data_IF_674800613979
#
_entry.id   IF_674800613979
#
_cell.length_a   1.000
_cell.length_b   1.000
_cell.length_c   1.000
_cell.angle_alpha   90.00
_cell.angle_beta   90.00
_cell.angle_gamma   90.00
#
_symmetry.space_group_name_H-M   'P 1'
#
loop_
_entity.id
_entity.type
_entity.pdbx_description
1 polymer ?
#
# COMPACT_ATOMS: atom_id res chain seq x y z
N UNK A 1 -24.36 -13.88 17.35
CA UNK A 1 -24.84 -15.31 18.22
C UNK A 1 -23.66 -15.99 18.32
N UNK A 2 -23.15 -17.20 19.18
CA UNK A 2 -22.08 -18.05 18.80
C UNK A 2 -22.73 -19.23 17.79
N UNK A 3 -21.65 -19.58 16.93
CA UNK A 3 -21.85 -20.44 15.04
C UNK A 3 -20.51 -21.75 15.99
N UNK A 4 -22.31 -23.20 16.00
CA UNK A 4 -21.76 -24.40 16.12
C UNK A 4 -20.18 -24.85 15.20
N UNK A 5 -19.40 -25.20 15.50
CA UNK A 5 -18.24 -25.74 15.01
C UNK A 5 -18.62 -27.23 14.46
N UNK A 6 -19.69 -28.05 15.13
CA UNK A 6 -20.37 -28.93 14.45
C UNK A 6 -21.62 -28.91 13.51
N UNK A 7 -22.12 -27.60 13.24
CA UNK A 7 -23.43 -27.72 12.25
C UNK A 7 -22.50 -27.14 11.20
N UNK A 8 -22.93 -27.31 9.79
CA UNK A 8 -22.61 -26.30 8.33
C UNK A 8 -22.11 -24.72 8.86
N UNK A 9 -20.94 -24.50 8.35
CA UNK A 9 -20.25 -23.11 8.39
C UNK A 9 -19.65 -22.89 7.46
N UNK A 10 -19.41 -21.59 6.94
CA UNK A 10 -18.39 -21.02 5.84
C UNK A 10 -17.55 -19.77 6.60
N UNK A 11 -16.25 -20.14 6.23
CA UNK A 11 -15.29 -18.92 6.45
C UNK A 11 -15.78 -17.66 5.30
N UNK A 12 -15.72 -16.50 6.13
CA UNK A 12 -15.95 -15.34 5.03
C UNK A 12 -14.85 -14.00 5.66
N UNK A 13 -14.39 -13.41 4.68
CA UNK A 13 -13.57 -11.95 5.27
C UNK A 13 -14.14 -10.87 4.92
N UNK A 14 -14.56 -9.97 5.90
CA UNK A 14 -14.79 -8.49 5.11
C UNK A 14 -14.17 -8.01 5.97
N UNK A 15 -14.36 -6.54 4.84
CA UNK A 15 -13.24 -5.08 4.89
C UNK A 15 -14.31 -3.92 5.28
N UNK A 16 -13.50 -3.70 5.97
CA UNK A 16 -14.53 -2.24 6.34
C UNK A 16 -13.42 -0.81 6.34
N UNK A 17 -13.81 -0.08 6.32
CA UNK A 17 -12.97 1.54 6.73
C UNK A 17 -12.95 2.21 8.61
N UNK A 18 -11.99 1.86 8.97
CA UNK A 18 -11.28 2.23 10.22
C UNK A 18 -10.70 3.43 10.50
N UNK A 19 -11.29 4.85 11.35
CA UNK A 19 -11.16 6.00 10.76
C UNK A 19 -9.65 6.16 11.15
N UNK A 20 -9.00 5.64 11.74
CA UNK A 20 -7.23 6.18 11.52
C UNK A 20 -6.46 5.16 10.98
N UNK A 21 -7.48 3.76 10.90
CA UNK A 21 -5.98 2.96 10.14
C UNK A 21 -6.06 2.59 8.75
N UNK A 22 -7.16 3.02 7.71
CA UNK A 22 -7.87 2.68 6.44
C UNK A 22 -8.71 1.70 6.73
N UNK A 23 -8.16 0.91 5.61
CA UNK A 23 -9.20 -0.23 5.79
C UNK A 23 -8.61 -1.41 6.17
N UNK A 24 -9.49 -2.24 7.29
CA UNK A 24 -8.71 -3.30 7.91
C UNK A 24 -9.99 -4.27 7.44
N UNK A 25 -9.48 -5.76 7.31
CA UNK A 25 -10.55 -7.03 7.54
C UNK A 25 -10.20 -7.90 8.41
N UNK A 26 -11.62 -8.15 8.33
CA UNK A 26 -11.81 -9.16 10.28
C UNK A 26 -12.48 -10.63 9.04
N UNK A 27 -11.93 -11.51 9.96
CA UNK A 27 -12.27 -12.90 9.38
C UNK A 27 -14.00 -13.33 10.40
N UNK A 28 -14.75 -13.74 9.65
CA UNK A 28 -16.26 -14.34 10.38
C UNK A 28 -16.41 -15.75 9.94
N UNK A 29 -17.02 -16.38 11.11
CA UNK A 29 -17.62 -18.18 10.80
C UNK A 29 -19.11 -17.48 10.21
N UNK A 30 -19.55 -17.82 9.23
CA UNK A 30 -20.94 -17.71 8.88
C UNK A 30 -21.64 -18.90 8.88
N UNK A 31 -22.68 -19.56 9.56
CA UNK A 31 -23.78 -20.38 9.64
C UNK A 31 -24.53 -20.49 8.03
N UNK A 32 -24.35 -21.64 7.55
CA UNK A 32 -25.12 -22.26 6.71
C UNK A 32 -26.55 -22.85 6.68
N UNK A 33 -27.58 -22.25 6.07
CA UNK A 33 -28.61 -22.82 6.19
C UNK A 33 -28.86 -24.18 5.26
N UNK A 34 -29.92 -25.13 5.50
CA UNK A 34 -29.80 -26.52 4.96
C UNK A 34 -29.88 -26.54 3.29
N UNK A 35 -30.20 -25.43 2.60
CA UNK A 35 -29.64 -24.95 0.94
C UNK A 35 -28.01 -24.07 0.74
N UNK A 36 -27.59 -24.36 1.74
CA UNK A 36 -26.06 -23.80 1.60
C UNK A 36 -25.61 -22.01 1.37
N UNK A 37 -26.86 -21.69 2.14
CA UNK A 37 -26.48 -20.35 1.62
C UNK A 37 -26.25 -19.66 3.24
N UNK A 38 -25.57 -18.14 2.93
CA UNK A 38 -25.05 -17.73 3.97
C UNK A 38 -26.01 -17.43 5.21
N UNK A 39 -26.21 -17.05 6.51
CA UNK A 39 -27.40 -16.75 7.19
C UNK A 39 -27.19 -15.37 7.62
N UNK A 40 -27.30 -14.61 8.75
CA UNK A 40 -26.97 -13.38 9.73
C UNK A 40 -26.71 -14.39 11.05
N UNK A 41 -26.33 -15.35 11.64
CA UNK A 41 -25.53 -15.76 12.53
C UNK A 41 -24.35 -16.18 12.27
N UNK A 42 -23.65 -15.41 12.49
CA UNK A 42 -22.25 -14.91 12.21
C UNK A 42 -21.50 -14.92 13.56
N UNK A 43 -20.16 -15.09 13.62
CA UNK A 43 -19.26 -15.16 14.40
C UNK A 43 -17.85 -14.71 13.99
N UNK A 44 -17.10 -13.77 14.59
CA UNK A 44 -15.70 -13.29 14.36
C UNK A 44 -15.05 -14.63 15.07
N UNK A 45 -13.86 -14.49 14.48
CA UNK A 45 -12.91 -15.27 14.43
C UNK A 45 -11.70 -15.02 14.45
N UNK A 46 -10.55 -15.57 15.42
CA UNK A 46 -9.09 -15.01 15.67
C UNK A 46 -8.49 -16.55 15.73
N UNK A 47 -7.21 -16.29 15.97
CA UNK A 47 -5.93 -17.32 15.83
C UNK A 47 -6.63 -17.90 17.16
N UNK A 48 -6.83 -17.19 18.59
CA UNK A 48 -7.39 -17.73 19.64
C UNK A 48 -8.04 -19.07 19.20
N UNK A 49 -9.46 -18.86 18.60
CA UNK A 49 -10.84 -19.55 18.42
C UNK A 49 -10.18 -20.31 17.45
N UNK A 50 -9.79 -20.00 16.38
CA UNK A 50 -9.59 -20.73 15.06
C UNK A 50 -9.33 -21.95 14.84
N UNK A 51 -8.63 -22.42 15.70
CA UNK A 51 -8.91 -24.06 15.71
C UNK A 51 -10.07 -25.18 16.17
N UNK A 52 -10.93 -24.42 16.59
CA UNK A 52 -12.11 -24.87 17.08
C UNK A 52 -13.11 -25.11 15.18
N UNK A 53 -13.26 -24.41 14.09
CA UNK A 53 -13.25 -24.25 13.38
C UNK A 53 -12.57 -25.03 11.90
N UNK A 54 -11.33 -25.93 12.67
CA UNK A 54 -10.38 -26.20 11.86
C UNK A 54 -10.72 -27.41 10.50
N UNK A 55 -11.84 -27.91 10.99
CA UNK A 55 -12.79 -28.85 9.54
C UNK A 55 -12.74 -28.10 8.02
N UNK A 56 -12.92 -26.69 8.57
CA UNK A 56 -13.48 -25.80 7.22
C UNK A 56 -12.25 -24.96 6.75
N UNK A 57 -11.24 -25.09 7.21
CA UNK A 57 -9.99 -23.93 7.06
C UNK A 57 -9.39 -24.42 6.50
N UNK A 58 -8.60 -23.62 5.81
CA UNK A 58 -7.10 -24.37 4.95
C UNK A 58 -5.94 -23.65 5.68
N UNK A 59 -4.31 -23.82 5.36
CA UNK A 59 -3.62 -23.64 6.22
C UNK A 59 -3.13 -22.00 5.20
N UNK A 60 -3.74 -21.29 4.53
CA UNK A 60 -4.28 -19.75 4.26
C UNK A 60 -5.41 -19.21 4.94
N UNK A 61 -6.32 -19.51 5.59
CA UNK A 61 -7.32 -19.75 6.08
C UNK A 61 -6.69 -19.06 7.86
N UNK A 62 -5.65 -19.48 8.12
CA UNK A 62 -5.21 -19.39 9.45
C UNK A 62 -4.13 -18.72 9.20
N UNK A 63 -3.14 -18.68 8.11
CA UNK A 63 -2.09 -17.33 8.16
C UNK A 63 -3.08 -16.12 7.64
N UNK A 64 -4.07 -15.73 6.85
CA UNK A 64 -4.96 -14.58 6.85
C UNK A 64 -5.37 -14.43 8.54
N UNK A 65 -6.13 -14.75 8.68
CA UNK A 65 -6.44 -14.30 10.48
C UNK A 65 -5.45 -14.15 10.90
N UNK A 66 -4.53 -14.70 11.15
CA UNK A 66 -3.25 -14.56 12.66
C UNK A 66 -2.62 -12.66 11.38
N UNK A 67 -2.45 -12.59 10.37
CA UNK A 67 -2.56 -11.50 9.78
C UNK A 67 -3.38 -10.72 10.30
N UNK A 68 -4.81 -10.74 10.27
CA UNK A 68 -6.01 -9.61 10.68
C UNK A 68 -5.63 -9.64 11.81
N UNK A 69 -5.61 -10.53 12.91
CA UNK A 69 -5.52 -9.80 14.66
C UNK A 69 -4.57 -8.75 14.37
N UNK A 70 -3.45 -9.09 13.62
CA UNK A 70 -2.10 -8.28 13.87
C UNK A 70 -2.52 -6.90 13.11
N UNK A 71 -3.20 -6.46 12.71
CA UNK A 71 -3.88 -5.49 12.24
C UNK A 71 -5.24 -4.55 12.67
N UNK A 72 -5.65 -5.18 13.90
CA UNK A 72 -6.84 -4.82 15.00
C UNK A 72 -5.98 -3.53 15.96
N UNK A 73 -6.70 -2.64 16.26
CA UNK A 73 -6.61 -1.59 17.21
C UNK A 73 -5.87 -1.95 18.20
N UNK A 74 -6.11 -2.61 18.78
CA UNK A 74 -5.07 -3.15 20.05
C UNK A 74 -3.85 -4.05 19.70
N UNK A 75 -3.67 -4.70 18.33
CA UNK A 75 -2.45 -5.31 17.67
C UNK A 75 -1.55 -4.12 17.59
N UNK A 76 -2.29 -3.27 17.06
CA UNK A 76 -1.57 -1.68 16.26
C UNK A 76 -0.58 -1.22 17.66
N UNK A 77 -1.67 -0.77 18.80
CA UNK A 77 -1.66 0.05 19.94
C UNK A 77 -0.19 -0.70 20.48
N UNK A 78 -0.61 -1.89 21.05
CA UNK A 78 0.76 -2.88 21.19
C UNK A 78 2.15 -2.60 20.27
N UNK A 79 2.10 -2.87 19.10
CA UNK A 79 3.05 -2.07 18.41
C UNK A 79 4.02 -0.84 18.96
N UNK A 80 3.30 -0.25 18.58
CA UNK A 80 4.29 1.11 18.53
C UNK A 80 3.78 1.78 19.92
N UNK A 81 2.91 1.37 20.89
CA UNK A 81 3.16 1.99 22.25
C UNK A 81 3.08 0.42 23.74
N UNK A 82 4.59 1.29 24.34
CA UNK A 82 4.56 0.56 25.11
C UNK A 82 3.61 1.08 26.62
N UNK A 83 3.27 2.07 26.66
CA UNK A 83 2.20 2.58 27.38
C UNK A 83 0.94 2.07 27.25
N UNK A 84 0.29 0.72 28.63
CA UNK A 84 -0.80 0.58 28.34
C UNK A 84 -1.71 2.07 28.46
N UNK A 85 -2.76 2.02 27.71
CA UNK A 85 -4.17 2.73 27.95
C UNK A 85 -4.97 2.61 26.17
N UNK A 86 -6.31 3.33 26.02
CA UNK A 86 -7.05 2.82 25.20
C UNK A 86 -6.93 3.11 23.61
N UNK A 87 -6.99 2.06 22.90
CA UNK A 87 -6.83 2.50 21.50
C UNK A 87 -7.14 4.25 21.17
N UNK A 88 -9.00 4.65 21.44
CA UNK A 88 -9.04 5.64 20.97
C UNK A 88 -8.43 6.75 22.19
N UNK A 89 -8.30 6.61 22.79
CA UNK A 89 -7.03 7.64 23.66
C UNK A 89 -5.35 8.26 22.50
N UNK A 90 -4.99 6.99 22.13
CA UNK A 90 -3.86 6.67 21.21
C UNK A 90 -3.65 7.01 20.05
N UNK A 91 -4.76 6.39 19.06
CA UNK A 91 -5.16 7.28 18.29
C UNK A 91 -5.66 8.75 17.99
N UNK A 92 -6.50 8.71 18.90
CA UNK A 92 -6.78 10.91 18.76
C UNK A 92 -5.92 11.48 19.37
N UNK A 93 -4.86 11.08 19.74
CA UNK A 93 -3.42 11.44 19.90
C UNK A 93 -2.76 11.75 18.90
N UNK A 94 -1.77 10.46 18.33
CA UNK A 94 -1.36 10.35 17.48
C UNK A 94 -1.77 11.43 15.77
N UNK A 95 -2.88 10.78 15.22
CA UNK A 95 -3.64 10.95 14.66
C UNK A 95 -4.27 12.25 15.00
N UNK A 96 -3.92 13.17 16.38
CA UNK A 96 -4.32 14.76 15.97
C UNK A 96 -4.17 15.51 15.07
N UNK A 97 -5.09 17.09 14.36
CA UNK A 97 -4.61 17.75 13.47
C UNK A 97 -3.23 18.62 13.42
N UNK A 98 -3.16 19.31 14.76
CA UNK A 98 -2.01 20.03 15.35
C UNK A 98 -0.87 19.44 16.09
N UNK A 99 -1.08 18.79 16.58
CA UNK A 99 -0.35 18.28 17.84
C UNK A 99 0.06 16.80 17.49
N UNK A 100 -0.11 16.06 16.28
CA UNK A 100 -0.21 14.35 16.20
C UNK A 100 1.17 14.09 15.94
N UNK A 101 2.03 13.42 15.85
CA UNK A 101 3.14 12.79 15.15
C UNK A 101 2.88 12.41 14.18
N UNK A 102 3.32 13.14 13.27
CA UNK A 102 3.45 13.02 11.43
C UNK A 102 4.16 11.64 11.11
N UNK A 103 5.67 11.37 11.45
CA UNK A 103 6.72 10.26 11.69
C UNK A 103 5.86 9.13 12.36
N UNK A 104 5.14 9.04 13.19
CA UNK A 104 4.64 8.04 13.92
C UNK A 104 3.29 7.48 12.74
N UNK A 105 2.48 8.19 12.61
CA UNK A 105 1.49 8.05 11.23
C UNK A 105 1.79 7.73 10.23
N UNK A 106 3.22 7.73 9.62
CA UNK A 106 3.70 7.38 8.37
C UNK A 106 4.20 5.67 8.73
N UNK A 107 4.88 5.28 10.07
CA UNK A 107 5.00 3.83 10.47
C UNK A 107 4.22 3.50 10.39
N UNK A 108 3.05 3.66 10.82
CA UNK A 108 1.64 3.01 11.15
C UNK A 108 1.15 2.93 9.93
N UNK A 109 0.96 3.97 8.66
CA UNK A 109 0.41 3.66 7.57
C UNK A 109 1.36 2.79 6.86
N UNK A 110 2.43 2.67 6.92
CA UNK A 110 3.36 1.67 6.01
C UNK A 110 3.47 0.18 7.23
N UNK A 111 3.21 0.32 8.06
CA UNK A 111 3.05 -0.99 8.95
C UNK A 111 1.50 -1.77 8.35
N UNK A 112 0.64 -0.74 8.37
CA UNK A 112 -0.68 -1.28 7.43
C UNK A 112 -0.69 -1.70 6.46
N UNK A 113 -0.05 -0.95 5.26
CA UNK A 113 0.14 -0.72 4.08
C UNK A 113 -0.05 -2.32 3.57
N UNK A 114 1.80 -2.64 4.31
CA UNK A 114 2.59 -4.22 4.27
C UNK A 114 1.46 -5.36 4.53
N UNK A 115 0.89 -4.89 5.51
CA UNK A 115 -0.28 -6.29 6.12
C UNK A 115 -1.60 -6.28 4.91
N UNK A 116 -1.98 -5.43 4.59
CA UNK A 116 -3.07 -5.21 3.34
C UNK A 116 -2.56 -5.68 2.37
N UNK A 117 -1.20 -5.50 2.17
CA UNK A 117 -1.22 -6.10 0.85
C UNK A 117 -0.68 -7.31 0.39
N UNK A 118 -0.18 -8.30 1.90
CA UNK A 118 0.21 -9.52 2.09
C UNK A 118 -1.94 -10.58 2.47
N UNK A 119 -2.24 -9.52 3.04
CA UNK A 119 -3.85 -10.21 2.95
C UNK A 119 -4.28 -10.30 1.83
N UNK A 120 -4.22 -9.33 1.07
CA UNK A 120 -4.87 -9.55 -0.27
C UNK A 120 -4.52 -10.16 -1.20
N UNK A 121 -3.25 -10.51 -1.54
CA UNK A 121 -2.62 -11.37 -1.81
C UNK A 121 -2.82 -12.73 -1.60
N UNK A 122 -3.04 -12.97 -0.28
CA UNK A 122 -4.05 -14.38 -0.38
C UNK A 122 -5.20 -14.47 -0.56
N UNK A 123 -6.32 -13.49 -0.43
CA UNK A 123 -7.56 -13.53 -0.42
C UNK A 123 -7.98 -14.23 -2.02
N UNK A 124 -6.95 -14.78 -2.82
CA UNK A 124 -7.42 -15.50 -4.23
C UNK A 124 -8.23 -16.56 -3.70
N UNK A 125 -9.35 -16.97 -4.28
CA UNK A 125 -10.47 -17.99 -4.38
C UNK A 125 -11.41 -17.90 -2.80
N UNK A 126 -11.36 -16.96 -1.88
CA UNK A 126 -11.75 -16.48 -0.73
C UNK A 126 -12.94 -15.63 -0.93
N UNK A 127 -14.37 -15.91 -0.24
CA UNK A 127 -15.44 -14.72 -0.02
C UNK A 127 -14.80 -13.92 0.81
N UNK A 128 -14.86 -12.85 0.14
CA UNK A 128 -14.47 -11.10 0.35
C UNK A 128 -16.37 -10.70 0.52
N UNK A 129 -16.34 -9.92 1.14
CA UNK A 129 -17.53 -8.79 1.10
C UNK A 129 -16.93 -7.58 1.84
N UNK A 130 -17.77 -6.07 2.09
CA UNK A 130 -17.48 -5.25 2.72
C UNK A 130 -18.80 -5.36 4.07
N UNK A 131 -18.03 -4.66 4.87
CA UNK A 131 -19.29 -4.98 6.27
C UNK A 131 -20.08 -3.71 6.09
N UNK A 132 -21.44 -3.71 6.57
CA UNK A 132 -22.50 -2.74 6.62
C UNK A 132 -22.18 -2.19 7.60
N UNK A 133 -22.58 -0.61 8.08
CA UNK A 133 -22.81 0.08 9.28
C UNK A 133 -23.49 -0.49 10.10
N UNK A 134 -23.88 -1.22 10.44
CA UNK A 134 -24.89 -1.49 11.23
C UNK A 134 -24.15 -2.75 11.83
N UNK A 135 -22.86 -3.08 11.10
CA UNK A 135 -21.51 -4.13 11.64
C UNK A 135 -21.77 -5.33 10.81
N UNK A 136 -22.98 -5.81 10.00
CA UNK A 136 -22.84 -6.70 9.38
C UNK A 136 -22.07 -7.37 8.31
N UNK A 137 -21.24 -8.45 8.71
CA UNK A 137 -20.30 -9.04 7.75
C UNK A 137 -19.89 -9.29 6.09
N UNK A 138 -21.81 -9.61 5.93
CA UNK A 138 -21.89 -10.05 4.29
C UNK A 138 -22.54 -8.90 3.54
N UNK A 139 -22.79 -7.22 3.94
CA UNK A 139 -23.41 -6.56 3.18
C UNK A 139 -23.51 -6.83 1.69
N UNK A 140 -22.07 -6.36 1.45
CA UNK A 140 -21.74 -6.44 -0.03
C UNK A 140 -20.98 -7.54 -0.64
N UNK A 141 -21.21 -8.47 -1.19
CA UNK A 141 -20.11 -9.25 -1.52
C UNK A 141 -19.10 -8.63 -2.87
N UNK A 142 -17.83 -8.84 -1.90
CA UNK A 142 -16.38 -8.94 -3.61
C UNK A 142 -16.10 -9.85 -4.40
N UNK A 143 -16.32 -10.03 -5.58
CA UNK A 143 -15.38 -10.58 -6.53
C UNK A 143 -14.09 -10.45 -6.47
N UNK A 144 -13.38 -11.60 -6.01
CA UNK A 144 -11.74 -11.46 -5.48
C UNK A 144 -11.18 -11.47 -7.04
N UNK A 145 -10.89 -11.36 -7.72
CA UNK A 145 -10.57 -11.42 -9.75
C UNK A 145 -9.00 -12.08 -9.02
N UNK A 146 -9.02 -13.56 -10.16
CA UNK A 146 -8.10 -14.67 -10.17
C UNK A 146 -6.86 -14.20 -10.85
N UNK A 147 -7.33 -13.50 -12.23
CA UNK A 147 -5.96 -12.25 -13.09
C UNK A 147 -5.67 -11.27 -12.36
N UNK A 148 -4.39 -10.99 -12.39
CA UNK A 148 -4.17 -8.99 -12.31
C UNK A 148 -4.54 -8.53 -13.52
N UNK A 149 -4.91 -7.09 -13.18
CA UNK A 149 -4.86 -5.99 -13.83
C UNK A 149 -4.06 -5.55 -14.21
N UNK A 150 -3.35 -5.08 -15.97
CA UNK A 150 -2.66 -4.24 -16.67
C UNK A 150 -2.55 -2.81 -16.40
N UNK A 151 -1.79 -1.95 -16.39
CA UNK A 151 -2.15 -0.46 -16.24
C UNK A 151 -0.81 -0.43 -17.37
N UNK A 152 -1.62 0.93 -18.36
CA UNK A 152 -0.68 2.04 -19.19
C UNK A 152 -0.98 3.64 -18.69
N UNK A 153 0.44 4.06 -19.45
CA UNK A 153 0.01 5.53 -18.76
C UNK A 153 0.24 6.06 -19.95
N UNK A 154 -0.75 7.07 -20.07
CA UNK A 154 -0.70 8.18 -21.22
C UNK A 154 -0.67 9.27 -21.31
N UNK A 155 0.23 10.21 -21.77
CA UNK A 155 0.84 11.36 -21.83
C UNK A 155 0.33 12.56 -23.33
N UNK A 156 -0.22 13.31 -23.52
CA UNK A 156 -0.38 14.12 -24.40
C UNK A 156 0.11 15.90 -23.81
N UNK A 157 1.20 16.15 -24.52
CA UNK A 157 1.45 17.34 -24.37
C UNK A 157 0.95 18.43 -25.46
N UNK A 158 0.69 19.63 -25.30
CA UNK A 158 0.22 20.60 -26.00
C UNK A 158 1.08 22.10 -25.72
N UNK A 159 0.63 22.81 -26.50
CA UNK A 159 1.41 24.17 -26.31
C UNK A 159 1.14 24.51 -24.66
N UNK A 160 -0.03 24.45 -24.33
CA UNK A 160 -0.82 25.28 -23.00
C UNK A 160 -0.58 24.29 -22.17
N UNK A 161 -0.67 23.03 -22.00
CA UNK A 161 -0.74 22.15 -20.40
C UNK A 161 -0.23 20.70 -21.05
N UNK A 162 -0.12 19.91 -20.58
CA UNK A 162 0.07 18.29 -21.01
C UNK A 162 -1.15 17.71 -19.68
N UNK A 163 -1.23 16.66 -20.68
CA UNK A 163 -2.82 15.45 -20.21
C UNK A 163 -2.17 14.48 -19.81
N UNK A 164 -2.39 14.16 -18.81
CA UNK A 164 -1.79 12.83 -17.68
C UNK A 164 -3.29 11.62 -18.07
N UNK A 165 -3.34 10.43 -17.98
CA UNK A 165 -4.06 9.57 -17.87
C UNK A 165 -3.89 8.12 -17.87
N UNK A 166 -4.49 7.10 -16.81
CA UNK A 166 -3.89 6.05 -17.35
C UNK A 166 -5.18 4.61 -17.43
N UNK A 167 -4.77 3.72 -18.45
CA UNK A 167 -5.54 2.81 -19.01
C UNK A 167 -5.41 1.25 -17.84
N UNK A 168 -6.37 0.93 -17.49
CA UNK A 168 -6.44 -0.23 -16.96
C UNK A 168 -7.03 -1.39 -17.57
N UNK A 169 -6.31 -2.18 -17.84
CA UNK A 169 -6.92 -3.18 -18.36
C UNK A 169 -6.70 -5.17 -18.19
N UNK A 170 -7.92 -5.45 -18.31
CA UNK A 170 -8.32 -6.42 -17.26
C UNK A 170 -8.72 -7.74 -18.29
N UNK A 171 -8.16 -9.20 -19.00
CA UNK A 171 -8.15 -9.90 -19.13
C UNK A 171 -8.89 -9.04 -20.72
N UNK A 172 -7.90 -8.03 -21.16
CA UNK A 172 -8.49 -7.56 -22.45
C UNK A 172 -9.79 -6.58 -22.40
N UNK A 173 -9.79 -6.53 -22.29
CA UNK A 173 -11.15 -5.67 -20.98
C UNK A 173 -10.57 -4.24 -20.29
N UNK A 174 -11.23 -3.18 -21.09
CA UNK A 174 -10.41 -1.85 -20.00
C UNK A 174 -11.71 -1.84 -19.09
N UNK A 175 -11.08 -1.37 -18.29
CA UNK A 175 -11.89 -0.76 -16.98
C UNK A 175 -12.21 0.53 -16.81
N UNK A 176 -13.50 0.61 -17.16
CA UNK A 176 -14.25 2.30 -17.27
C UNK A 176 -13.61 3.24 -15.98
N UNK A 177 -12.73 3.69 -15.44
CA UNK A 177 -12.42 4.80 -14.74
C UNK A 177 -12.81 6.01 -15.48
N UNK A 178 -12.94 7.11 -14.55
CA UNK A 178 -13.34 7.34 -13.23
C UNK A 178 -15.37 6.19 -12.90
N UNK A 179 -15.42 6.12 -11.49
CA UNK A 179 -16.62 5.02 -10.99
C UNK A 179 -17.05 5.81 -9.36
N UNK A 180 -18.00 5.94 -9.03
CA UNK A 180 -18.35 7.11 -7.75
C UNK A 180 -18.02 5.54 -6.98
N UNK A 181 -18.34 4.50 -7.18
CA UNK A 181 -17.79 3.18 -6.28
C UNK A 181 -16.15 2.62 -6.27
N UNK A 182 -15.86 3.52 -6.79
CA UNK A 182 -14.10 3.29 -7.07
C UNK A 182 -13.16 3.57 -5.75
N UNK A 183 -12.58 2.66 -5.28
CA UNK A 183 -11.37 2.98 -4.20
C UNK A 183 -10.65 2.29 -4.00
N UNK A 184 -9.23 2.64 -3.42
CA UNK A 184 -8.08 1.88 -2.88
C UNK A 184 -8.18 1.88 -1.89
N UNK A 185 -8.14 0.17 -1.86
CA UNK A 185 -7.79 -0.40 -0.52
C UNK A 185 -6.47 -0.50 0.13
N UNK A 186 -5.64 -0.31 -0.57
CA UNK A 186 -4.12 -0.61 -0.57
C UNK A 186 -3.27 -0.08 -1.72
N UNK A 187 -2.70 0.91 -1.07
CA UNK A 187 -2.24 1.93 -2.03
C UNK A 187 0.14 1.07 -2.68
N UNK A 188 0.27 0.31 -1.45
CA UNK A 188 1.57 0.34 -1.83
C UNK A 188 1.98 -1.73 -1.32
N UNK A 189 1.48 -2.47 -2.71
CA UNK A 189 1.02 -2.37 -4.34
C UNK A 189 -0.37 -2.19 -4.16
N UNK A 190 -0.89 -1.74 -5.51
CA UNK A 190 -2.07 -0.57 -5.42
C UNK A 190 -3.11 -1.99 -5.53
N UNK A 191 -3.79 -1.82 -4.46
CA UNK A 191 -5.08 -2.24 -4.80
C UNK A 191 -6.31 -1.54 -4.29
N UNK A 192 -7.26 -2.16 -5.84
CA UNK A 192 -8.63 -1.56 -5.88
C UNK A 192 -9.78 -2.08 -5.94
N UNK A 193 -11.37 -1.89 -5.40
CA UNK A 193 -12.05 -2.14 -5.76
C UNK A 193 -12.97 -1.64 -6.61
N UNK A 194 -13.58 -1.88 -7.90
CA UNK A 194 -14.51 -1.17 -8.89
C UNK A 194 -15.29 -1.70 -9.32
N UNK A 195 -16.87 -1.50 -9.33
CA UNK A 195 -18.07 -2.34 -9.53
C UNK A 195 -18.10 -3.67 -8.27
N UNK A 196 -17.76 -3.55 -7.55
CA UNK A 196 -18.06 -4.98 -6.74
C UNK A 196 -16.84 -5.76 -6.83
N UNK A 197 -15.64 -5.70 -7.88
CA UNK A 197 -14.60 -6.25 -8.07
C UNK A 197 -13.09 -5.59 -7.58
N UNK A 198 -12.52 -6.67 -7.04
CA UNK A 198 -11.19 -6.34 -6.16
C UNK A 198 -10.32 -6.41 -7.59
N UNK A 199 -9.62 -5.61 -7.91
CA UNK A 199 -8.43 -5.57 -8.91
C UNK A 199 -7.06 -5.42 -7.92
N UNK A 200 -5.92 -6.51 -8.66
CA UNK A 200 -4.55 -6.07 -8.10
C UNK A 200 -4.08 -6.04 -9.63
N UNK A 201 -2.52 -5.53 -9.54
CA UNK A 201 -2.05 -5.02 -10.34
C UNK A 201 -0.18 -6.39 -11.30
N UNK A 202 0.14 -6.70 -11.71
CA UNK A 202 0.78 -7.32 -12.66
C UNK A 202 2.16 -6.89 -11.98
N UNK A 203 2.34 -5.56 -12.60
CA UNK A 203 3.80 -4.55 -11.93
C UNK A 203 3.21 -4.04 -10.61
N UNK A 204 4.58 -4.07 -10.19
CA UNK A 204 3.98 -2.91 -8.40
C UNK A 204 3.37 -1.25 -9.48
N UNK A 205 2.74 -1.26 -8.61
CA UNK A 205 1.81 0.13 -8.85
C UNK A 205 1.79 0.71 -7.67
N UNK A 206 2.24 2.13 -7.74
CA UNK A 206 1.84 2.78 -6.15
C UNK A 206 0.20 4.04 -6.59
N UNK A 207 -0.17 3.24 -5.54
CA UNK A 207 -1.60 3.58 -6.15
C UNK A 207 -2.32 4.98 -5.59
N UNK A 208 -0.89 5.54 -5.54
CA UNK A 208 -0.96 7.21 -4.44
C UNK A 208 -1.04 7.84 -6.29
N UNK A 209 -0.53 7.31 -7.35
CA UNK A 209 -0.48 7.66 -8.54
C UNK A 209 -1.71 7.35 -9.37
N UNK A 210 -2.63 6.69 -8.96
CA UNK A 210 -4.12 6.07 -9.06
C UNK A 210 -5.07 6.80 -8.43
N UNK A 211 -4.77 7.71 -7.05
CA UNK A 211 -5.74 7.97 -6.17
C UNK A 211 -6.74 9.31 -7.24
N UNK A 212 -6.19 10.12 -7.69
CA UNK A 212 -6.63 11.22 -9.08
C UNK A 212 -7.74 10.61 -9.85
N UNK A 213 -7.19 9.46 -10.36
CA UNK A 213 -7.97 8.73 -11.46
C UNK A 213 -9.49 8.17 -11.16
N UNK A 214 -9.54 7.47 -9.55
CA UNK A 214 -10.79 7.69 -9.14
C UNK A 214 -11.95 8.43 -9.33
N UNK A 215 -11.87 9.35 -9.08
CA UNK A 215 -12.94 10.24 -9.17
C UNK A 215 -12.51 11.48 -10.84
N UNK A 216 -11.51 11.42 -11.32
CA UNK A 216 -11.55 12.27 -13.02
C UNK A 216 -10.89 11.69 -13.73
N UNK A 217 -11.40 11.65 -14.69
CA UNK A 217 -10.58 11.55 -16.12
C UNK A 217 -9.58 11.55 -16.37
N UNK A 218 -8.52 12.56 -16.31
CA UNK A 218 -7.51 12.80 -16.54
C UNK A 218 -6.58 14.09 -15.44
N UNK A 219 -5.88 13.96 -15.44
CA UNK A 219 -5.04 15.55 -14.59
C UNK A 219 -4.52 16.00 -15.73
N UNK A 220 -4.45 17.42 -15.68
CA UNK A 220 -4.21 18.52 -16.82
C UNK A 220 -2.89 18.85 -15.42
N UNK A 221 -1.83 19.12 -16.32
CA UNK A 221 -0.56 19.78 -15.50
C UNK A 221 -0.27 21.00 -16.39
N UNK A 222 -0.50 22.26 -16.16
CA UNK A 222 0.01 23.63 -16.86
C UNK A 222 1.25 23.73 -17.01
N UNK A 223 1.34 24.32 -17.99
CA UNK A 223 2.51 24.51 -18.79
C UNK A 223 4.29 25.26 -17.74
N UNK A 224 3.40 26.10 -16.81
CA UNK A 224 4.42 26.77 -15.96
C UNK A 224 4.74 25.86 -14.84
N UNK A 225 4.18 24.61 -14.11
CA UNK A 225 4.06 23.66 -13.13
C UNK A 225 5.02 22.29 -14.28
N UNK A 226 4.95 22.55 -15.19
CA UNK A 226 5.53 21.10 -16.05
C UNK A 226 6.73 20.55 -16.08
N UNK A 227 8.09 21.73 -15.86
CA UNK A 227 9.15 21.00 -15.54
C UNK A 227 9.12 20.32 -14.45
N UNK A 228 8.44 21.13 -13.21
CA UNK A 228 8.62 20.37 -11.61
C UNK A 228 7.98 19.24 -11.87
N UNK A 229 6.73 19.21 -12.65
CA UNK A 229 6.29 18.01 -12.51
C UNK A 229 6.91 16.66 -13.51
N UNK A 230 7.27 16.93 -14.53
CA UNK A 230 8.24 16.13 -15.44
C UNK A 230 9.16 15.65 -14.19
N UNK A 231 10.07 16.49 -13.87
CA UNK A 231 10.87 15.90 -12.42
C UNK A 231 10.60 14.51 -11.25
N UNK A 232 9.70 15.56 -10.59
CA UNK A 232 9.17 14.88 -9.43
C UNK A 232 8.11 13.72 -9.71
N UNK A 233 7.54 13.99 -10.80
CA UNK A 233 6.63 12.54 -11.04
C UNK A 233 6.42 11.63 -12.31
N UNK A 234 6.64 12.27 -13.29
CA UNK A 234 6.93 12.07 -14.98
C UNK A 234 7.89 10.91 -15.06
N UNK A 235 9.54 11.57 -14.83
CA UNK A 235 10.37 10.73 -14.79
C UNK A 235 10.36 9.36 -14.16
N UNK A 236 10.11 9.61 -12.81
CA UNK A 236 9.63 8.40 -11.95
C UNK A 236 8.84 7.37 -12.52
N UNK A 237 7.73 7.86 -12.93
CA UNK A 237 6.96 6.93 -13.53
C UNK A 237 7.40 6.08 -14.46
N UNK A 238 8.31 6.85 -15.59
CA UNK A 238 8.44 6.33 -16.95
C UNK A 238 9.40 5.32 -16.50
N UNK A 239 10.58 5.51 -15.66
CA UNK A 239 11.73 4.60 -15.10
C UNK A 239 10.95 3.01 -14.32
N UNK A 240 9.70 3.53 -14.02
CA UNK A 240 8.83 2.24 -13.43
C UNK A 240 8.13 1.50 -13.98
N UNK A 241 7.69 2.20 -14.98
CA UNK A 241 6.76 1.40 -15.82
C UNK A 241 7.23 1.23 -17.50
N UNK A 242 7.03 0.31 -17.99
CA UNK A 242 7.34 -0.10 -19.58
C UNK A 242 6.82 0.54 -20.90
N UNK A 243 5.14 0.04 -19.96
CA UNK A 243 4.05 0.72 -21.12
C UNK A 243 3.67 2.22 -20.96
N UNK A 244 4.09 2.51 -21.20
CA UNK A 244 3.64 4.28 -22.11
C UNK A 244 3.52 4.72 -23.32
N UNK A 245 2.37 5.62 -23.38
CA UNK A 245 2.27 6.27 -24.48
C UNK A 245 2.51 7.51 -24.43
N UNK A 246 3.66 7.97 -25.03
CA UNK A 246 4.05 9.95 -24.79
C UNK A 246 3.36 10.66 -26.42
N UNK A 247 2.89 11.84 -26.64
CA UNK A 247 2.34 12.38 -27.68
C UNK A 247 2.98 13.88 -27.11
N UNK A 248 3.88 14.64 -28.30
CA UNK A 248 4.10 15.64 -27.74
C UNK A 248 5.43 15.84 -26.85
N UNK A 249 6.24 14.87 -26.16
CA UNK A 249 7.61 14.73 -26.47
C UNK A 249 8.30 13.17 -26.59
N UNK A 250 9.13 13.43 -26.77
CA UNK A 250 10.65 12.34 -26.99
C UNK A 250 10.63 11.11 -25.63
N UNK A 251 10.68 10.20 -25.33
CA UNK A 251 11.02 9.24 -24.12
C UNK A 251 12.49 8.45 -24.72
N UNK A 252 13.95 9.01 -24.38
CA UNK A 252 15.16 8.59 -24.37
C UNK A 252 15.09 8.08 -23.19
N UNK A 253 15.25 6.27 -23.26
CA UNK A 253 15.41 5.36 -22.39
C UNK A 253 17.42 5.05 -22.26
N UNK A 254 17.64 5.68 -21.46
CA UNK A 254 19.11 4.86 -21.63
C UNK A 254 19.13 3.79 -20.22
N UNK A 255 19.92 2.32 -20.84
CA UNK A 255 20.01 1.48 -19.70
C UNK A 255 21.45 1.40 -19.77
N UNK A 256 21.83 0.94 -18.46
CA UNK A 256 23.39 1.22 -18.09
C UNK A 256 23.70 0.06 -17.86
N UNK A 257 25.04 -0.73 -17.92
CA UNK A 257 25.24 -1.62 -16.79
C UNK A 257 26.33 -1.43 -16.09
N UNK A 258 26.06 -0.92 -14.65
CA UNK A 258 26.55 -0.63 -13.87
C UNK A 258 27.69 -1.86 -13.34
N UNK A 259 29.04 -1.26 -12.77
CA UNK A 259 29.64 -2.48 -12.59
C UNK A 259 30.25 -1.97 -10.85
N UNK A 260 30.11 -2.73 -10.08
CA UNK A 260 30.15 -2.64 -8.44
C UNK A 260 31.38 -2.30 -7.95
N UNK A 261 32.13 -0.84 -7.67
CA UNK A 261 33.37 -1.36 -7.45
C UNK A 261 33.61 -1.17 -5.50
N UNK A 262 34.34 -2.19 -5.47
CA UNK A 262 34.42 -2.09 -4.16
C UNK A 262 35.98 -1.66 -3.51
N UNK A 263 35.80 -0.78 -3.00
CA UNK A 263 37.03 0.15 -2.90
C UNK A 263 37.50 -0.47 -0.60
N UNK A 264 38.27 -0.86 -0.72
CA UNK A 264 38.77 -1.82 0.85
C UNK A 264 39.83 -0.53 1.27
N UNK A 265 39.36 0.37 2.43
CA UNK A 265 40.49 0.77 3.09
C UNK A 265 40.88 0.80 4.65
N UNK A 266 41.77 0.42 5.29
CA UNK A 266 41.78 0.73 5.88
C UNK A 266 42.06 1.81 7.28
N UNK A 267 41.03 1.10 8.05
CA UNK A 267 40.86 2.76 9.14
C UNK A 267 42.28 3.21 9.70
N UNK A 268 42.49 3.87 9.70
CA UNK A 268 44.08 4.67 10.57
C UNK A 268 44.13 3.93 11.67
N UNK A 269 45.12 3.50 12.23
CA UNK A 269 45.26 2.89 13.39
C UNK A 269 45.08 4.20 14.56
N UNK A 270 44.08 4.25 15.86
CA UNK A 270 44.03 4.94 16.56
C UNK A 270 45.26 5.13 17.19
N UNK A 271 46.89 5.34 16.89
CA UNK A 271 48.11 5.90 17.37
C UNK A 271 48.88 6.88 16.19
N UNK A 272 48.62 8.44 16.48
CA UNK A 272 49.28 9.15 17.08
C UNK A 272 48.85 10.33 16.80
N UNK A 273 48.99 11.20 17.79
CA UNK A 273 47.95 12.41 18.15
C UNK A 273 48.50 13.23 17.06
N UNK A 274 48.04 13.31 15.96
CA UNK A 274 48.48 14.69 15.14
C UNK A 274 46.92 15.05 14.56
N UNK A 275 45.34 15.89 14.83
CA UNK A 275 44.80 16.58 14.68
C UNK A 275 44.91 17.23 13.02
N UNK A 276 44.30 16.81 11.85
CA UNK A 276 44.58 17.23 10.65
C UNK A 276 43.47 18.74 11.04
N UNK A 277 43.52 20.02 11.07
CA UNK A 277 42.84 21.12 10.77
C UNK A 277 42.47 21.23 9.63
N UNK A 278 40.76 21.15 9.69
CA UNK A 278 40.09 20.86 8.39
C UNK A 278 39.94 22.33 7.85
N UNK A 279 41.10 23.09 8.05
CA UNK A 279 41.49 24.80 6.87
C UNK A 279 42.88 24.72 6.54
N UNK A 280 43.02 24.44 5.42
CA UNK A 280 44.70 24.69 5.24
C UNK A 280 44.64 26.07 5.28
N UNK A 281 45.83 26.63 6.16
CA UNK A 281 46.03 28.01 5.71
C UNK A 281 47.03 28.23 4.28
N UNK A 282 47.13 29.13 3.34
CA UNK A 282 47.76 29.34 2.92
C UNK A 282 49.51 29.44 3.17
N UNK A 283 50.41 29.06 2.20
CA UNK A 283 51.82 29.01 2.39
C UNK A 283 52.06 30.88 2.38
N UNK A 284 53.40 31.19 2.74
CA UNK A 284 53.82 32.50 2.25
C UNK A 284 55.22 32.04 3.44
N UNK A 285 56.54 32.40 2.45
CA UNK A 285 57.68 33.11 3.03
C UNK A 285 58.40 31.90 3.41
N UNK A 286 59.13 31.32 2.60
CA UNK A 286 60.32 31.21 2.38
C UNK A 286 61.87 31.05 0.93
N UNK A 287 62.35 32.16 0.65
CA UNK A 287 62.78 32.34 -0.20
C UNK A 287 64.19 32.33 0.53
N UNK A 288 65.31 31.50 -0.45
CA UNK A 288 66.47 30.63 0.17
C UNK A 288 67.24 31.62 -0.20
N UNK A 289 68.27 32.76 0.31
CA UNK A 289 69.82 32.55 -0.07
C UNK A 289 70.80 32.34 0.87
N UNK A 290 72.00 31.36 0.35
CA UNK A 290 73.00 31.45 1.60
C UNK A 290 74.19 32.97 1.64
N UNK A 291 74.71 33.13 2.17
CA UNK A 291 75.97 33.72 2.57
C UNK A 291 75.84 34.19 3.90
#
# INVERSE_FOLDING_TARGET
MKVSAAQPFQIIYSLYQHEYLGYIFESFIVHLDEKGKLTYQHQNISSKNAREFSKGLDARDFELIEMMDSMNQDAVLKHFSKKIMKPDEFFSKVFNKEKGDEMLQEQIEAYMEKRRAQVLDKLKGKMLFEMGNDGEPTWRKLEVLETRATIQFHFKRSEENTNYYPTISHNGKRVEIPSPNAYLICKLPAWMVFNGKLYGFEKFVDGKKLQPFLNKKHVVIPKNLEETYYNRFVAPLIASFDEIEAHGFEIAKHEHDPHPLLTISELPTANEKTVPTLFGQDGEGAESTDD
#
